data_IF_653263531430
#
_entry.id   IF_653263531430
#
_cell.length_a   1.000
_cell.length_b   1.000
_cell.length_c   1.000
_cell.angle_alpha   90.00
_cell.angle_beta   90.00
_cell.angle_gamma   90.00
#
_symmetry.space_group_name_H-M   'P 1'
#
loop_
_entity.id
_entity.type
_entity.pdbx_description
1 polymer ?
#
# COMPACT_ATOMS: atom_id res chain seq x y z
N UNK A 1 42.64 -23.59 -39.34
CA UNK A 1 44.11 -24.23 -38.14
C UNK A 1 44.54 -22.53 -38.54
N UNK A 2 44.09 -21.80 -36.70
CA UNK A 2 45.33 -20.85 -36.75
C UNK A 2 44.79 -20.85 -35.43
N UNK A 3 46.10 -20.63 -34.53
CA UNK A 3 45.86 -20.46 -33.16
C UNK A 3 46.00 -19.04 -32.07
N UNK A 4 45.30 -18.78 -31.62
CA UNK A 4 45.35 -17.52 -30.87
C UNK A 4 45.95 -17.68 -29.48
N UNK A 5 47.04 -17.51 -28.98
CA UNK A 5 47.81 -17.42 -27.48
C UNK A 5 47.26 -16.62 -26.40
N UNK A 6 45.88 -16.40 -25.42
CA UNK A 6 45.96 -16.23 -24.82
C UNK A 6 46.42 -16.32 -23.32
N UNK A 7 47.99 -15.43 -23.16
CA UNK A 7 48.60 -15.68 -22.10
C UNK A 7 48.06 -15.36 -20.59
N UNK A 8 47.79 -16.38 -19.80
CA UNK A 8 47.50 -16.47 -18.09
C UNK A 8 48.36 -16.00 -17.45
N UNK A 9 48.17 -14.49 -16.86
CA UNK A 9 48.81 -14.44 -15.51
C UNK A 9 48.30 -14.38 -14.13
N UNK A 10 48.62 -15.82 -13.90
CA UNK A 10 48.53 -15.59 -12.32
C UNK A 10 48.76 -15.07 -11.36
N UNK A 11 48.83 -13.91 -10.59
CA UNK A 11 49.27 -13.44 -9.61
C UNK A 11 48.62 -14.02 -8.25
N UNK A 12 49.25 -14.12 -7.13
CA UNK A 12 49.37 -15.14 -6.18
C UNK A 12 48.23 -14.25 -5.14
N UNK A 13 47.53 -15.01 -3.98
CA UNK A 13 47.42 -14.59 -2.64
C UNK A 13 48.39 -13.77 -1.33
N UNK A 14 48.15 -12.83 -0.79
CA UNK A 14 48.82 -13.09 0.83
C UNK A 14 47.54 -12.80 1.45
N UNK A 15 47.65 -14.03 2.30
CA UNK A 15 46.75 -13.70 3.59
C UNK A 15 47.38 -12.83 4.72
N UNK A 16 47.03 -12.25 5.36
CA UNK A 16 47.16 -11.29 6.39
C UNK A 16 46.06 -11.45 7.48
N UNK A 17 46.75 -12.59 7.97
CA UNK A 17 46.49 -12.83 9.95
C UNK A 17 45.83 -12.29 10.94
N UNK A 18 44.99 -12.65 11.49
CA UNK A 18 43.97 -12.48 12.41
C UNK A 18 45.01 -12.74 13.90
N UNK A 19 44.53 -11.33 14.78
CA UNK A 19 44.63 -11.69 15.86
C UNK A 19 45.88 -10.97 16.74
N UNK A 20 44.87 -9.66 16.89
CA UNK A 20 45.75 -9.23 18.27
C UNK A 20 45.01 -7.47 18.57
N UNK A 21 43.72 -7.71 19.34
CA UNK A 21 43.32 -6.84 20.38
C UNK A 21 41.80 -7.40 21.07
N UNK A 22 42.05 -7.85 21.98
CA UNK A 22 41.18 -8.40 22.88
C UNK A 22 41.68 -6.95 24.05
N UNK A 23 40.21 -5.84 24.68
CA UNK A 23 40.45 -5.45 25.72
C UNK A 23 39.93 -3.74 25.23
N UNK A 24 38.56 -3.28 24.77
CA UNK A 24 38.22 -1.89 25.61
C UNK A 24 36.67 -2.67 25.41
N UNK A 25 35.83 -2.46 26.48
CA UNK A 25 34.41 -2.17 26.60
C UNK A 25 34.32 -1.22 26.21
N UNK A 26 33.71 -0.29 25.54
CA UNK A 26 32.94 0.40 25.56
C UNK A 26 31.29 0.31 24.71
N UNK A 27 30.31 0.54 25.42
CA UNK A 27 29.43 0.36 25.06
C UNK A 27 29.22 1.29 23.57
N UNK A 28 28.68 0.93 22.82
CA UNK A 28 28.38 1.99 21.49
C UNK A 28 27.35 1.28 20.79
N UNK A 29 26.26 1.72 21.47
CA UNK A 29 25.13 1.58 21.08
C UNK A 29 25.18 1.88 19.37
N UNK A 30 24.22 1.02 18.40
CA UNK A 30 24.05 1.55 17.14
C UNK A 30 23.68 2.74 17.14
N UNK A 31 23.94 3.59 16.29
CA UNK A 31 23.48 5.11 16.57
C UNK A 31 22.81 4.60 14.62
N UNK A 32 21.02 4.34 15.38
CA UNK A 32 20.15 4.36 14.10
C UNK A 32 20.06 5.52 13.78
N UNK A 33 21.02 5.23 12.30
CA UNK A 33 20.57 6.14 11.22
C UNK A 33 19.08 4.89 10.38
N UNK A 34 18.19 4.79 11.38
CA UNK A 34 16.76 5.22 10.90
C UNK A 34 16.84 5.95 9.68
N UNK A 35 16.86 5.54 8.28
CA UNK A 35 16.31 5.90 7.48
C UNK A 35 14.86 6.29 7.73
N UNK A 36 14.26 7.95 8.15
CA UNK A 36 12.74 8.06 8.12
C UNK A 36 12.65 7.83 6.66
N UNK A 37 11.56 6.33 6.26
CA UNK A 37 10.92 6.38 5.22
C UNK A 37 9.70 7.71 4.69
N UNK A 38 9.33 8.37 5.47
CA UNK A 38 8.82 9.18 5.47
C UNK A 38 8.92 10.19 3.98
N UNK A 39 8.54 9.65 3.64
CA UNK A 39 8.87 10.49 1.53
C UNK A 39 7.81 12.01 1.67
N UNK A 40 7.88 12.43 2.76
CA UNK A 40 7.74 14.07 3.03
C UNK A 40 8.94 14.87 3.41
N UNK A 41 10.19 14.62 2.98
CA UNK A 41 11.54 15.13 3.57
C UNK A 41 11.78 16.38 2.90
N UNK A 42 10.60 17.40 2.41
CA UNK A 42 10.67 18.70 1.96
C UNK A 42 9.05 19.13 2.15
N UNK A 43 8.62 18.89 3.62
CA UNK A 43 7.79 20.14 4.03
C UNK A 43 8.86 20.95 4.82
N UNK A 44 9.24 21.94 4.18
CA UNK A 44 9.86 23.06 4.38
C UNK A 44 9.61 24.48 5.14
N UNK A 45 8.17 24.24 4.75
CA UNK A 45 7.19 24.77 4.56
C UNK A 45 6.95 25.24 6.15
N UNK A 46 6.88 24.35 7.13
CA UNK A 46 6.24 23.65 8.36
C UNK A 46 7.46 24.11 9.42
N UNK A 47 8.86 24.62 9.14
CA UNK A 47 9.76 24.84 10.19
C UNK A 47 9.57 26.16 10.80
N UNK A 48 8.78 26.89 10.20
CA UNK A 48 8.11 28.20 11.27
C UNK A 48 7.12 28.19 12.08
N UNK A 49 6.33 27.12 12.35
CA UNK A 49 4.89 26.65 12.78
C UNK A 49 5.29 26.10 14.05
N UNK A 50 5.90 25.77 15.61
CA UNK A 50 5.81 25.21 16.62
C UNK A 50 5.04 23.89 16.26
N UNK A 51 3.74 24.70 16.50
CA UNK A 51 3.03 23.50 16.45
C UNK A 51 2.16 22.31 15.59
N UNK A 52 2.51 22.85 14.43
CA UNK A 52 2.74 22.07 13.08
C UNK A 52 4.01 21.23 13.49
N UNK A 53 5.08 21.66 13.90
CA UNK A 53 6.04 20.34 14.12
C UNK A 53 6.01 19.30 14.95
N UNK A 54 5.28 20.27 16.30
CA UNK A 54 5.13 18.84 17.48
C UNK A 54 3.82 17.87 17.24
N UNK A 55 3.00 18.12 15.97
CA UNK A 55 1.61 17.49 15.60
C UNK A 55 2.43 16.27 14.68
N UNK A 56 3.53 16.80 13.47
CA UNK A 56 3.73 15.75 13.21
C UNK A 56 4.73 14.95 13.76
N UNK A 57 5.47 15.69 14.63
CA UNK A 57 6.55 14.60 15.49
C UNK A 57 5.71 13.28 16.64
N UNK A 58 4.31 14.12 16.75
CA UNK A 58 3.57 12.72 17.55
C UNK A 58 2.60 12.22 16.49
N UNK A 59 2.43 12.40 15.13
CA UNK A 59 2.28 11.22 14.29
C UNK A 59 2.95 10.46 13.54
N UNK A 60 4.88 10.80 13.71
CA UNK A 60 5.43 10.02 13.60
C UNK A 60 6.30 9.08 14.77
N UNK A 61 5.56 9.73 16.01
CA UNK A 61 6.20 8.47 17.05
C UNK A 61 4.91 7.40 16.53
N UNK A 62 3.52 7.83 16.46
CA UNK A 62 2.57 6.79 16.09
C UNK A 62 2.72 6.11 15.47
N UNK A 63 3.00 6.27 14.00
CA UNK A 63 3.53 5.68 12.95
C UNK A 63 4.49 4.44 13.25
N UNK A 64 5.43 5.16 13.78
CA UNK A 64 6.52 4.02 14.04
C UNK A 64 6.29 3.09 14.76
N UNK A 65 5.58 3.32 16.39
CA UNK A 65 5.41 2.44 17.33
C UNK A 65 3.77 1.50 16.49
N UNK A 66 3.22 2.23 15.75
CA UNK A 66 1.98 1.31 15.26
C UNK A 66 2.60 0.18 14.00
N UNK A 67 3.02 0.23 12.88
CA UNK A 67 3.54 -0.13 11.74
C UNK A 67 4.50 -0.54 12.06
N UNK A 68 6.05 -0.13 11.92
CA UNK A 68 7.19 -0.60 11.63
C UNK A 68 7.68 -1.54 12.68
N UNK A 69 7.39 -1.94 14.39
CA UNK A 69 7.82 -2.45 15.48
C UNK A 69 5.98 -3.85 15.14
N UNK A 70 5.39 -3.44 14.59
CA UNK A 70 4.37 -4.73 14.71
C UNK A 70 4.51 -5.84 13.78
N UNK A 71 4.75 -4.55 12.41
CA UNK A 71 5.56 -6.05 11.80
C UNK A 71 6.62 -6.52 11.92
N UNK A 72 7.51 -6.47 12.65
CA UNK A 72 8.85 -7.42 12.80
C UNK A 72 8.26 -7.75 14.27
N UNK A 73 7.78 -7.57 15.27
CA UNK A 73 7.26 -8.25 16.02
C UNK A 73 6.68 -9.50 15.54
N UNK A 74 5.43 -9.42 14.67
CA UNK A 74 5.06 -10.49 13.96
C UNK A 74 5.37 -11.26 12.92
N UNK A 75 6.61 -11.01 12.03
CA UNK A 75 7.27 -11.35 11.20
C UNK A 75 8.51 -12.11 12.04
N UNK A 76 8.90 -12.01 13.18
CA UNK A 76 9.70 -12.71 14.38
C UNK A 76 8.70 -13.39 15.02
N UNK A 77 7.43 -13.52 15.31
CA UNK A 77 6.59 -14.56 15.48
C UNK A 77 6.41 -15.57 14.92
N UNK A 78 6.08 -15.63 13.62
CA UNK A 78 5.89 -16.22 12.54
C UNK A 78 7.22 -16.32 11.58
N UNK A 79 8.50 -16.46 11.91
CA UNK A 79 9.81 -17.08 11.56
C UNK A 79 9.84 -16.31 10.21
N UNK A 80 9.10 -15.21 9.76
CA UNK A 80 9.28 -14.72 8.50
C UNK A 80 8.21 -14.78 7.78
N UNK A 81 7.42 -15.63 8.00
CA UNK A 81 6.19 -16.26 7.18
C UNK A 81 4.70 -14.81 7.55
N UNK A 82 4.41 -14.63 6.39
CA UNK A 82 3.31 -13.39 5.98
C UNK A 82 1.91 -14.68 7.15
N UNK A 83 1.86 -13.88 8.04
CA UNK A 83 0.61 -14.67 8.64
C UNK A 83 -0.67 -14.96 7.83
N UNK A 84 -1.21 -15.84 8.23
CA UNK A 84 -2.20 -16.33 7.75
C UNK A 84 -3.66 -15.14 8.01
N UNK A 85 -4.62 -15.45 6.77
CA UNK A 85 -5.80 -14.26 7.06
C UNK A 85 -6.54 -14.92 8.22
N UNK A 86 -7.47 -13.83 8.35
CA UNK A 86 -8.39 -14.30 9.32
C UNK A 86 -9.43 -15.30 8.21
N UNK A 87 -10.16 -16.18 8.45
CA UNK A 87 -10.82 -16.95 7.75
C UNK A 87 -12.12 -17.05 8.04
N UNK A 88 -12.43 -16.03 9.27
CA UNK A 88 -13.72 -15.79 9.77
C UNK A 88 -14.29 -14.27 9.83
N UNK A 89 -15.41 -14.16 8.80
CA UNK A 89 -15.82 -13.15 8.68
C UNK A 89 -16.32 -12.57 10.12
N UNK A 90 -15.66 -11.04 10.25
CA UNK A 90 -16.04 -10.50 11.38
C UNK A 90 -18.03 -10.00 11.17
N UNK A 91 -18.34 -10.24 12.36
CA UNK A 91 -19.96 -10.21 12.25
C UNK A 91 -20.54 -8.68 12.45
N UNK A 92 -21.22 -8.47 11.85
CA UNK A 92 -22.16 -6.86 11.81
C UNK A 92 -21.77 -6.01 12.76
N UNK A 93 -22.39 -6.94 14.48
CA UNK A 93 -21.57 -5.85 15.69
C UNK A 93 -20.62 -5.73 15.78
N UNK A 94 -19.83 -6.42 15.41
CA UNK A 94 -18.85 -5.92 15.21
C UNK A 94 -17.78 -5.37 14.42
N UNK A 95 -18.35 -5.43 13.36
CA UNK A 95 -17.46 -4.54 11.97
C UNK A 95 -17.37 -3.30 11.80
N UNK A 96 -16.23 -2.52 12.21
CA UNK A 96 -15.72 -0.68 12.16
C UNK A 96 -16.72 -0.47 10.90
N UNK A 97 -17.15 0.68 11.12
CA UNK A 97 -17.94 1.17 9.76
C UNK A 97 -16.81 1.69 8.98
N UNK A 98 -16.76 1.42 7.69
CA UNK A 98 -15.99 1.81 6.81
C UNK A 98 -15.80 3.68 6.36
N UNK A 99 -14.16 3.64 6.50
CA UNK A 99 -14.43 5.45 6.49
C UNK A 99 -14.43 5.67 4.93
N UNK A 100 -14.80 7.10 4.91
CA UNK A 100 -15.43 7.75 3.29
C UNK A 100 -13.69 7.94 2.99
N UNK A 101 -13.94 7.39 1.76
CA UNK A 101 -12.45 7.64 0.62
C UNK A 101 -12.54 8.09 -0.68
N UNK A 102 -11.85 8.58 -0.94
CA UNK A 102 -12.11 9.41 -2.55
C UNK A 102 -10.83 8.90 -3.28
N UNK A 103 -11.56 7.79 -4.50
CA UNK A 103 -10.88 7.23 -5.23
C UNK A 103 -11.00 8.45 -6.59
N UNK A 104 -10.09 7.73 -7.51
CA UNK A 104 -10.07 8.38 -8.84
C UNK A 104 -10.03 6.86 -9.74
N UNK A 105 -10.61 7.34 -11.35
CA UNK A 105 -10.59 6.23 -12.26
C UNK A 105 -9.79 6.70 -13.31
N UNK A 106 -9.12 5.63 -14.11
CA UNK A 106 -8.68 5.92 -14.91
C UNK A 106 -8.71 7.40 -16.33
N UNK A 107 -10.19 7.42 -16.33
CA UNK A 107 -10.74 8.60 -16.97
C UNK A 107 -10.56 9.45 -16.52
N UNK A 108 -10.09 9.55 -15.02
CA UNK A 108 -9.92 11.17 -14.13
C UNK A 108 -11.61 11.50 -13.53
N UNK A 109 -12.41 10.79 -13.29
CA UNK A 109 -13.83 10.61 -12.91
C UNK A 109 -13.04 10.13 -11.32
N UNK A 110 -14.34 10.94 -10.41
CA UNK A 110 -14.11 10.71 -8.92
C UNK A 110 -14.85 10.57 -8.11
N UNK A 111 -14.84 9.15 -7.68
CA UNK A 111 -16.11 8.57 -6.65
C UNK A 111 -15.88 8.62 -5.32
N UNK A 112 -16.98 8.54 -4.78
CA UNK A 112 -16.45 8.80 -3.09
C UNK A 112 -17.29 7.10 -2.57
N UNK A 113 -16.21 6.41 -1.79
CA UNK A 113 -16.64 5.24 -1.16
C UNK A 113 -16.53 5.29 0.56
N UNK A 114 -17.56 4.92 1.25
CA UNK A 114 -18.49 3.70 0.33
C UNK A 114 -19.69 4.43 -0.38
N UNK A 115 -20.49 4.18 -1.64
CA UNK A 115 -21.41 4.55 -2.25
C UNK A 115 -22.78 4.28 -1.47
N UNK A 116 -23.19 5.66 -0.91
CA UNK A 116 -24.40 5.77 0.04
C UNK A 116 -25.06 6.21 -1.08
N UNK A 117 -26.90 5.02 -0.83
CA UNK A 117 -27.95 5.90 -1.40
C UNK A 117 -28.17 6.90 -0.78
N UNK A 118 -27.67 8.45 -1.25
CA UNK A 118 -28.32 9.88 -0.53
C UNK A 118 -30.48 9.32 -0.72
N UNK A 119 -31.08 9.30 0.14
CA UNK A 119 -32.30 9.00 0.42
C UNK A 119 -33.31 10.36 0.07
N UNK A 120 -32.96 10.92 -1.66
CA UNK A 120 -33.96 12.10 -1.73
C UNK A 120 -34.98 11.31 -2.97
N UNK A 121 -36.20 11.33 -2.34
CA UNK A 121 -37.08 10.72 -3.08
C UNK A 121 -37.58 11.88 -4.47
N UNK A 122 -36.98 11.69 -5.49
CA UNK A 122 -37.43 12.14 -6.88
C UNK A 122 -36.35 11.78 -7.64
N UNK A 123 -36.49 11.07 -8.72
CA UNK A 123 -35.58 10.73 -9.96
C UNK A 123 -34.47 11.14 -10.02
N UNK A 124 -33.78 10.61 -9.51
CA UNK A 124 -32.40 10.20 -10.29
C UNK A 124 -32.45 8.82 -10.78
N UNK A 125 -32.53 8.44 -11.86
CA UNK A 125 -32.67 7.18 -12.71
C UNK A 125 -31.91 6.23 -11.46
N UNK A 126 -32.44 4.97 -11.82
CA UNK A 126 -32.25 3.55 -11.35
C UNK A 126 -30.65 3.10 -11.80
N UNK A 127 -29.29 4.36 -11.67
CA UNK A 127 -28.10 3.65 -11.33
C UNK A 127 -28.14 3.04 -10.50
N UNK A 128 -27.73 1.41 -10.64
CA UNK A 128 -27.88 0.45 -9.39
C UNK A 128 -26.94 0.60 -8.36
N UNK A 129 -27.37 0.95 -7.35
CA UNK A 129 -26.30 1.53 -6.08
C UNK A 129 -25.99 -0.38 -5.67
N UNK A 130 -24.88 -0.71 -5.70
CA UNK A 130 -24.57 -2.37 -5.55
C UNK A 130 -25.38 -2.62 -4.06
N UNK A 131 -25.88 -3.64 -4.45
CA UNK A 131 -26.63 -4.24 -3.03
C UNK A 131 -25.37 -5.15 -2.12
N UNK A 132 -24.49 -5.48 -2.93
CA UNK A 132 -23.14 -6.23 -2.49
C UNK A 132 -22.05 -5.70 -3.04
N UNK A 133 -20.86 -4.88 -2.36
CA UNK A 133 -19.52 -4.70 -2.74
C UNK A 133 -18.47 -5.52 -2.07
N UNK A 134 -17.46 -5.74 -3.38
CA UNK A 134 -16.36 -6.33 -2.53
C UNK A 134 -15.29 -5.11 -2.88
N UNK A 135 -14.54 -4.72 -2.01
CA UNK A 135 -13.18 -3.46 -2.19
C UNK A 135 -12.16 -4.06 -1.49
N UNK A 136 -11.38 -4.47 -2.57
CA UNK A 136 -10.05 -4.93 -2.23
C UNK A 136 -8.93 -3.77 -2.26
N UNK A 137 -7.94 -3.57 -0.75
CA UNK A 137 -7.54 -2.14 -0.37
C UNK A 137 -6.06 -3.08 -0.72
N UNK A 138 -5.59 -2.08 -1.63
CA UNK A 138 -3.68 -2.08 -2.06
C UNK A 138 -2.59 -1.57 -1.58
N UNK A 139 -2.03 -1.30 -0.93
CA UNK A 139 -1.06 -0.19 -0.34
C UNK A 139 0.27 -0.47 -0.83
N UNK A 140 0.60 -1.99 -2.17
CA UNK A 140 1.72 -2.39 -2.42
C UNK A 140 1.46 -3.58 -3.57
N UNK A 141 2.10 -3.12 -4.70
CA UNK A 141 2.42 -3.91 -5.47
C UNK A 141 2.66 -6.02 -5.27
N UNK A 142 3.37 -5.80 -4.03
CA UNK A 142 3.50 -7.10 -3.63
C UNK A 142 2.21 -8.15 -3.03
N UNK A 143 0.67 -7.09 -3.06
CA UNK A 143 0.18 -7.71 -2.49
C UNK A 143 -1.19 -7.90 -3.42
N UNK A 144 -0.84 -8.07 -4.50
CA UNK A 144 -1.32 -8.14 -5.85
C UNK A 144 -2.16 -9.66 -5.56
N UNK A 145 -0.64 -10.89 -5.15
CA UNK A 145 -1.36 -12.17 -5.20
C UNK A 145 -2.44 -12.31 -4.34
N UNK A 146 -2.43 -11.94 -2.96
CA UNK A 146 -3.15 -12.03 -1.80
C UNK A 146 -4.83 -11.25 -2.63
N UNK A 147 -4.82 -9.96 -3.66
CA UNK A 147 -6.03 -9.40 -3.94
C UNK A 147 -6.44 -10.84 -4.70
N UNK A 148 -5.91 -11.29 -5.76
CA UNK A 148 -6.10 -11.86 -6.93
C UNK A 148 -6.73 -13.43 -6.56
N UNK A 149 -6.42 -13.26 -5.01
CA UNK A 149 -6.98 -15.32 -4.09
C UNK A 149 -8.28 -14.66 -3.85
N UNK A 150 -9.02 -13.51 -3.79
CA UNK A 150 -10.48 -12.99 -3.00
C UNK A 150 -11.35 -12.76 -4.44
N UNK A 151 -10.27 -12.14 -5.36
CA UNK A 151 -11.04 -11.09 -6.33
C UNK A 151 -11.29 -12.05 -7.78
N UNK A 152 -10.54 -13.16 -7.78
CA UNK A 152 -10.74 -13.99 -8.95
C UNK A 152 -12.21 -14.79 -8.41
N UNK A 153 -11.84 -15.68 -7.71
CA UNK A 153 -13.22 -16.48 -7.31
C UNK A 153 -14.58 -15.90 -7.14
N UNK A 154 -14.18 -13.98 -6.38
CA UNK A 154 -15.64 -13.60 -6.46
C UNK A 154 -16.16 -12.93 -7.69
N UNK A 155 -14.97 -12.71 -8.37
CA UNK A 155 -15.96 -12.69 -9.93
C UNK A 155 -16.43 -13.78 -10.78
N UNK A 156 -15.75 -14.40 -10.59
CA UNK A 156 -16.26 -15.88 -10.88
C UNK A 156 -17.83 -16.73 -10.43
N UNK A 157 -17.49 -16.33 -9.13
CA UNK A 157 -19.35 -16.74 -8.57
C UNK A 157 -20.25 -15.43 -8.82
N UNK A 158 -19.66 -14.96 -9.06
CA UNK A 158 -21.15 -13.14 -9.07
C UNK A 158 -21.05 -12.82 -10.22
N UNK A 159 -20.20 -13.20 -11.64
CA UNK A 159 -20.19 -12.72 -12.95
C UNK A 159 -21.37 -12.45 -13.30
N UNK A 160 -22.86 -13.28 -12.92
CA UNK A 160 -23.81 -13.30 -13.92
C UNK A 160 -24.57 -12.32 -13.05
N UNK A 161 -24.47 -11.60 -11.34
CA UNK A 161 -25.36 -11.17 -10.86
C UNK A 161 -25.37 -10.25 -11.47
N UNK A 162 -26.52 -9.21 -11.27
CA UNK A 162 -26.89 -8.05 -11.45
C UNK A 162 -26.81 -7.06 -9.80
N UNK A 163 -26.02 -5.83 -9.91
CA UNK A 163 -25.81 -4.95 -8.53
C UNK A 163 -24.73 -5.63 -7.47
N UNK A 164 -23.49 -6.58 -8.33
CA UNK A 164 -22.42 -6.79 -7.12
C UNK A 164 -21.88 -5.95 -8.10
N UNK A 165 -20.69 -5.40 -7.19
CA UNK A 165 -19.66 -4.09 -7.47
C UNK A 165 -18.11 -4.90 -7.03
N UNK A 166 -16.83 -4.95 -7.78
CA UNK A 166 -16.06 -5.35 -7.36
C UNK A 166 -14.80 -4.15 -7.51
N UNK A 167 -14.45 -3.63 -6.89
CA UNK A 167 -13.49 -2.40 -6.40
C UNK A 167 -12.28 -3.11 -6.34
N UNK A 168 -11.06 -2.72 -7.28
CA UNK A 168 -9.51 -2.73 -6.42
C UNK A 168 -9.29 -1.57 -6.54
N UNK A 169 -8.92 -1.32 -4.95
CA UNK A 169 -8.13 -0.02 -4.94
C UNK A 169 -6.97 0.27 -4.64
N UNK A 170 -6.35 0.80 -5.22
CA UNK A 170 -4.98 0.60 -5.27
C UNK A 170 -4.21 2.34 -4.86
N UNK A 171 -3.75 2.66 -3.83
CA UNK A 171 -3.01 3.59 -3.07
C UNK A 171 -1.95 4.14 -3.63
N UNK A 172 -1.75 5.36 -3.84
CA UNK A 172 -0.58 6.20 -4.02
C UNK A 172 -0.24 7.12 -3.27
N UNK A 173 0.83 6.92 -2.30
CA UNK A 173 1.17 7.71 -1.19
C UNK A 173 2.46 8.50 -1.83
N UNK A 174 2.92 8.16 -2.75
CA UNK A 174 4.10 8.91 -2.98
C UNK A 174 3.56 10.46 -3.35
N UNK A 175 4.41 11.18 -2.92
CA UNK A 175 4.34 12.84 -3.11
C UNK A 175 4.42 13.03 -4.39
N UNK A 176 5.31 12.84 -5.30
CA UNK A 176 5.87 12.93 -6.45
C UNK A 176 4.15 13.05 -7.21
N UNK A 177 3.75 11.80 -7.10
CA UNK A 177 2.72 10.48 -8.22
C UNK A 177 1.79 11.60 -7.63
N UNK A 178 1.39 12.17 -6.57
CA UNK A 178 0.05 13.02 -6.27
C UNK A 178 -0.05 14.21 -6.88
N UNK A 179 0.94 14.95 -7.41
CA UNK A 179 1.58 16.06 -8.10
C UNK A 179 0.21 16.10 -9.48
N UNK A 180 -0.48 17.24 -9.53
CA UNK A 180 -1.32 17.08 -10.44
C UNK A 180 -1.25 16.89 -11.77
N UNK A 181 0.21 17.24 -12.15
CA UNK A 181 0.85 16.87 -13.47
C UNK A 181 0.70 15.96 -13.88
N UNK A 182 1.87 15.01 -12.89
CA UNK A 182 2.02 13.67 -13.09
C UNK A 182 1.11 12.37 -12.68
N UNK A 183 0.11 12.89 -11.73
CA UNK A 183 -1.52 12.29 -11.52
C UNK A 183 -2.07 11.96 -12.93
N UNK A 184 -2.31 13.15 -14.13
CA UNK A 184 -2.63 13.41 -14.76
C UNK A 184 -2.07 12.15 -15.91
N UNK A 185 -0.79 12.20 -16.10
CA UNK A 185 0.13 11.31 -17.02
C UNK A 185 0.03 9.86 -16.51
N UNK A 186 0.23 9.71 -15.26
CA UNK A 186 -0.39 8.76 -14.41
C UNK A 186 -1.35 7.55 -15.11
N UNK A 187 -2.78 8.45 -14.67
CA UNK A 187 -3.84 7.89 -15.28
C UNK A 187 -4.34 7.89 -16.46
N UNK A 188 -3.40 8.35 -17.32
CA UNK A 188 -3.40 8.32 -18.95
C UNK A 188 -2.57 7.14 -19.16
N UNK A 189 -1.57 6.71 -18.77
CA UNK A 189 -0.97 5.61 -19.14
C UNK A 189 -1.75 4.19 -18.48
N UNK A 190 -2.01 4.11 -17.49
CA UNK A 190 -3.30 3.14 -16.73
C UNK A 190 -4.23 3.10 -17.71
N UNK A 191 -5.00 3.87 -18.25
CA UNK A 191 -5.67 4.18 -19.00
C UNK A 191 -6.18 2.99 -20.38
N UNK A 192 -4.94 3.19 -20.89
CA UNK A 192 -4.55 2.14 -22.02
C UNK A 192 -4.14 0.78 -21.49
N UNK A 193 -3.54 0.36 -20.79
CA UNK A 193 -4.05 -1.03 -19.76
C UNK A 193 -5.58 -1.72 -19.58
N UNK A 194 -6.70 -0.93 -20.32
CA UNK A 194 -7.97 -1.70 -19.76
C UNK A 194 -8.67 -1.77 -21.11
N UNK A 195 -8.10 -3.20 -21.95
CA UNK A 195 -9.39 -3.50 -22.74
C UNK A 195 -9.62 -4.63 -22.38
N UNK A 196 -11.34 -4.67 -21.27
CA UNK A 196 -11.37 -6.01 -20.56
C UNK A 196 -13.25 -5.99 -21.03
N UNK A 197 -13.42 -7.16 -22.02
CA UNK A 197 -14.18 -7.34 -22.70
C UNK A 197 -15.74 -6.76 -21.97
N UNK A 198 -17.23 -6.86 -22.32
CA UNK A 198 -18.38 -6.89 -21.39
C UNK A 198 -19.00 -7.72 -20.88
N UNK A 199 -18.33 -8.03 -19.36
CA UNK A 199 -19.06 -8.55 -18.41
C UNK A 199 -20.19 -8.15 -17.53
N UNK A 200 -20.94 -8.43 -16.82
CA UNK A 200 -22.25 -7.39 -16.59
C UNK A 200 -21.61 -7.67 -14.73
N UNK A 201 -20.70 -8.37 -14.59
CA UNK A 201 -19.46 -7.90 -13.15
C UNK A 201 -18.28 -7.22 -14.01
N UNK A 202 -18.54 -5.86 -13.47
CA UNK A 202 -16.99 -5.49 -13.76
C UNK A 202 -16.46 -4.92 -13.02
N UNK A 203 -14.86 -5.47 -13.19
CA UNK A 203 -14.16 -4.73 -12.55
C UNK A 203 -13.34 -3.76 -12.54
N UNK A 204 -13.89 -2.82 -11.57
CA UNK A 204 -13.37 -1.47 -11.26
C UNK A 204 -11.98 -1.15 -10.33
N UNK A 205 -11.01 -0.46 -10.96
CA UNK A 205 -9.61 -0.02 -10.85
C UNK A 205 -9.75 1.14 -10.12
N UNK A 206 -9.51 1.56 -9.50
CA UNK A 206 -9.70 2.77 -8.61
C UNK A 206 -8.77 3.30 -7.83
N UNK A 207 -7.85 4.11 -8.09
CA UNK A 207 -6.57 4.77 -7.58
C UNK A 207 -6.74 6.13 -6.45
N UNK A 208 -6.81 5.96 -5.00
CA UNK A 208 -6.28 7.01 -4.04
C UNK A 208 -5.46 7.36 -3.95
N UNK A 209 -5.06 8.44 -4.32
CA UNK A 209 -3.85 9.49 -4.13
C UNK A 209 -3.55 10.51 -3.12
N UNK A 210 -2.80 10.11 -2.02
CA UNK A 210 -2.52 11.22 -0.84
C UNK A 210 -1.79 10.24 0.36
N UNK A 211 -2.30 10.98 1.08
CA UNK A 211 -1.30 10.57 2.27
C UNK A 211 -2.81 9.70 3.47
N UNK A 212 -2.60 8.64 3.70
CA UNK A 212 -3.77 7.66 3.68
C UNK A 212 -3.23 6.90 5.32
N UNK A 213 -3.00 8.19 6.12
CA UNK A 213 -2.32 8.01 7.21
C UNK A 213 -3.94 7.98 8.36
N UNK A 214 -4.55 8.84 7.59
CA UNK A 214 -6.01 8.90 8.97
C UNK A 214 -6.83 7.22 8.51
N UNK A 215 -7.35 7.38 7.51
CA UNK A 215 -8.00 6.05 6.65
C UNK A 215 -7.40 4.81 7.04
N UNK A 216 -5.80 4.95 7.42
CA UNK A 216 -5.31 3.56 8.02
C UNK A 216 -6.01 3.96 9.44
N UNK A 217 -5.56 4.73 10.55
CA UNK A 217 -5.95 4.47 11.14
C UNK A 217 -7.22 3.97 11.80
N UNK A 218 -7.65 4.66 11.10
CA UNK A 218 -9.58 4.41 11.23
C UNK A 218 -9.36 2.87 11.05
N UNK A 219 -9.21 2.33 10.18
CA UNK A 219 -9.21 0.93 9.46
C UNK A 219 -8.47 -0.04 11.08
N UNK A 220 -7.51 0.49 11.44
CA UNK A 220 -6.66 -0.25 12.45
C UNK A 220 -5.51 -0.67 11.94
N UNK A 221 -5.41 -0.61 10.49
CA UNK A 221 -4.44 -1.00 9.49
C UNK A 221 -2.87 -1.12 10.36
N UNK A 222 -2.57 -1.85 11.37
CA UNK A 222 -1.07 -1.50 11.74
C UNK A 222 -0.15 -1.92 10.68
N UNK A 223 -0.37 -2.60 9.89
CA UNK A 223 1.06 -3.77 9.12
C UNK A 223 1.28 -2.59 7.80
N UNK A 224 2.41 -1.90 7.62
CA UNK A 224 2.68 -0.73 6.91
C UNK A 224 3.92 -1.85 5.60
N UNK A 225 4.30 -2.80 6.58
CA UNK A 225 4.83 -3.71 5.61
C UNK A 225 4.56 -4.71 4.35
N UNK A 226 3.52 -5.69 5.10
CA UNK A 226 2.80 -6.84 4.44
C UNK A 226 1.59 -6.31 3.52
N UNK A 227 1.71 -4.81 3.51
CA UNK A 227 0.47 -4.15 2.35
C UNK A 227 -0.86 -4.91 2.18
#
# INVERSE_FOLDING_TARGET
MFRINRLINQTRASLITSKQLLTHEHKLFPQHYAKKSSTRFLDIYQLGNKQAVEKERARLADEMNRGYFADVAELKKHGGKIATANKIIIPALAAVKFPDLDVSYSDRTTLKLPVCSSGDVANADKAAIPKVSLVCLTFRASSQAMVDSWSTPFFEAFSDSKNVHLYEVSFIDSWLLCRSPIKRILLKIMRKSKDAGENALQRQIVYSFGDHYYFRKELKILNLLTG
#
